data_IF_829656170184
#
_entry.id   IF_829656170184
#
_cell.length_a   1.000
_cell.length_b   1.000
_cell.length_c   1.000
_cell.angle_alpha   90.00
_cell.angle_beta   90.00
_cell.angle_gamma   90.00
#
_symmetry.space_group_name_H-M   'P 1'
#
loop_
_entity.id
_entity.type
_entity.pdbx_description
1 polymer ?
#
# COMPACT_ATOMS: atom_id res chain seq x y z
N UNK A 1 4.11 -20.89 -17.40
CA UNK A 1 5.22 -19.72 -18.29
C UNK A 1 4.24 -18.36 -18.72
N UNK A 2 2.71 -18.77 -18.58
CA UNK A 2 2.25 -17.32 -18.88
C UNK A 2 1.90 -16.09 -18.30
N UNK A 3 1.58 -16.55 -16.82
CA UNK A 3 1.46 -15.57 -15.69
C UNK A 3 2.62 -14.81 -15.39
N UNK A 4 3.38 -14.98 -15.44
CA UNK A 4 5.37 -14.21 -15.08
C UNK A 4 4.59 -12.80 -16.13
N UNK A 5 4.46 -12.70 -17.13
CA UNK A 5 4.52 -11.90 -18.27
C UNK A 5 3.14 -10.77 -18.05
N UNK A 6 2.11 -10.90 -17.42
CA UNK A 6 1.25 -10.15 -16.87
C UNK A 6 1.12 -9.05 -16.06
N UNK A 7 2.09 -9.79 -14.50
CA UNK A 7 2.20 -8.73 -13.61
C UNK A 7 2.88 -7.83 -14.06
N UNK A 8 4.33 -8.34 -14.24
CA UNK A 8 5.54 -6.83 -14.86
C UNK A 8 4.85 -6.10 -15.59
N UNK A 9 4.34 -6.67 -16.90
CA UNK A 9 3.39 -5.82 -17.82
C UNK A 9 2.71 -4.49 -17.33
N UNK A 10 1.97 -5.15 -16.32
CA UNK A 10 1.00 -3.92 -15.79
C UNK A 10 1.32 -3.13 -14.62
N UNK A 11 2.75 -3.84 -14.25
CA UNK A 11 3.56 -2.44 -12.99
C UNK A 11 3.82 -1.70 -14.02
N UNK A 12 4.73 -2.00 -15.32
CA UNK A 12 5.24 -1.31 -15.97
C UNK A 12 3.91 -0.58 -16.98
N UNK A 13 2.94 -0.61 -17.18
CA UNK A 13 2.05 -0.07 -17.39
C UNK A 13 1.18 1.14 -16.74
N UNK A 14 1.64 0.86 -15.59
CA UNK A 14 0.95 1.42 -14.76
C UNK A 14 2.11 2.50 -14.02
N UNK A 15 3.40 2.42 -13.77
CA UNK A 15 4.91 3.51 -13.73
C UNK A 15 4.34 3.90 -15.26
N UNK A 16 4.11 3.44 -16.94
CA UNK A 16 4.23 4.64 -17.94
C UNK A 16 2.70 5.42 -17.47
N UNK A 17 1.80 5.19 -17.30
CA UNK A 17 0.65 5.98 -17.35
C UNK A 17 0.96 6.79 -15.99
N UNK A 18 1.89 6.81 -15.28
CA UNK A 18 1.43 7.20 -13.67
C UNK A 18 3.26 8.57 -13.94
N UNK A 19 4.47 7.76 -14.98
CA UNK A 19 5.35 8.65 -15.07
C UNK A 19 5.22 9.78 -16.40
N UNK A 20 4.21 9.69 -17.00
CA UNK A 20 3.98 10.32 -17.97
C UNK A 20 3.75 11.84 -18.14
N UNK A 21 3.31 12.54 -17.07
CA UNK A 21 3.35 14.02 -16.38
C UNK A 21 5.25 14.40 -16.28
N UNK A 22 6.04 13.66 -16.04
CA UNK A 22 7.19 14.30 -16.22
C UNK A 22 8.41 14.71 -16.96
N UNK A 23 7.91 14.51 -18.36
CA UNK A 23 9.03 15.18 -19.50
C UNK A 23 8.19 16.24 -20.39
N UNK A 24 8.44 17.34 -19.92
CA UNK A 24 8.03 18.55 -20.76
C UNK A 24 8.25 19.95 -20.40
N UNK A 25 9.37 19.95 -20.13
CA UNK A 25 10.12 21.42 -20.07
C UNK A 25 11.74 21.35 -19.97
N UNK A 26 12.36 21.66 -21.34
CA UNK A 26 13.81 22.42 -21.10
C UNK A 26 13.58 23.93 -21.12
N UNK A 27 13.92 24.73 -19.94
CA UNK A 27 14.64 25.95 -19.83
C UNK A 27 14.09 26.84 -18.70
N UNK A 28 15.09 27.36 -18.41
CA UNK A 28 15.16 29.50 -17.73
C UNK A 28 14.29 29.84 -16.57
N UNK A 29 14.79 30.18 -15.86
CA UNK A 29 14.55 30.98 -14.84
C UNK A 29 13.80 31.24 -13.93
N UNK A 30 13.87 31.86 -12.71
CA UNK A 30 13.81 32.32 -11.28
C UNK A 30 12.27 32.28 -10.64
N UNK A 31 11.94 31.63 -9.92
CA UNK A 31 11.02 32.02 -8.43
C UNK A 31 9.54 32.20 -8.62
N UNK A 32 9.30 31.06 -8.74
CA UNK A 32 7.55 30.90 -7.68
C UNK A 32 7.22 29.76 -6.74
N UNK A 33 7.57 29.80 -5.71
CA UNK A 33 7.18 28.63 -4.51
C UNK A 33 5.76 28.73 -4.58
N UNK A 34 4.97 27.76 -5.31
CA UNK A 34 3.82 27.31 -4.83
C UNK A 34 3.99 26.21 -6.88
N UNK A 35 2.73 24.84 -6.33
CA UNK A 35 2.56 24.18 -7.56
C UNK A 35 3.64 23.50 -7.83
N UNK A 36 3.16 21.90 -7.47
CA UNK A 36 2.68 20.73 -8.49
C UNK A 36 1.75 19.73 -7.79
N UNK A 37 0.43 19.40 -7.82
CA UNK A 37 -0.13 18.40 -7.84
C UNK A 37 0.09 17.20 -8.61
N UNK A 38 0.74 16.63 -8.24
CA UNK A 38 1.19 15.20 -8.52
C UNK A 38 0.34 14.12 -8.33
N UNK A 39 -0.96 14.17 -9.71
CA UNK A 39 -1.45 13.45 -9.79
C UNK A 39 -0.57 12.20 -11.10
N UNK A 40 -1.24 11.32 -9.85
CA UNK A 40 -1.15 9.62 -9.99
C UNK A 40 0.58 9.44 -9.94
N UNK A 41 0.61 8.64 -8.80
CA UNK A 41 1.94 8.01 -8.77
C UNK A 41 1.91 6.70 -7.35
N UNK A 42 2.29 5.39 -7.88
CA UNK A 42 1.82 4.48 -6.70
C UNK A 42 2.80 4.04 -6.45
N UNK A 43 3.48 4.12 -5.37
CA UNK A 43 4.33 3.63 -4.69
C UNK A 43 4.37 2.36 -4.61
N UNK A 44 5.42 1.85 -5.01
CA UNK A 44 5.49 -0.04 -4.55
C UNK A 44 7.28 -0.56 -3.60
N UNK A 45 6.57 -0.65 -2.89
CA UNK A 45 7.82 -1.35 -2.08
C UNK A 45 9.05 -2.42 -3.32
N UNK A 46 10.42 -2.24 -3.00
CA UNK A 46 11.40 -3.25 -3.26
C UNK A 46 10.89 -4.45 -3.68
N UNK A 47 10.13 -4.38 -2.27
CA UNK A 47 9.98 -6.20 -1.99
C UNK A 47 8.99 -6.97 -2.99
N UNK A 48 8.20 -6.22 -2.48
CA UNK A 48 6.77 -6.55 -3.75
C UNK A 48 6.72 -6.27 -5.03
N UNK A 49 7.94 -5.82 -5.22
CA UNK A 49 8.11 -5.42 -6.94
C UNK A 49 9.24 -6.98 -7.35
N UNK A 50 9.88 -6.97 -6.17
CA UNK A 50 10.91 -7.91 -6.84
C UNK A 50 10.54 -9.62 -6.63
N UNK A 51 9.41 -9.50 -5.20
CA UNK A 51 8.22 -10.86 -5.34
C UNK A 51 7.67 -11.14 -6.40
N UNK A 52 7.32 -9.83 -6.97
CA UNK A 52 5.91 -9.93 -8.19
C UNK A 52 6.91 -10.46 -9.45
N UNK A 53 8.14 -9.57 -9.53
CA UNK A 53 9.14 -10.23 -10.80
C UNK A 53 9.51 -11.36 -10.92
N UNK A 54 9.68 -12.05 -9.88
CA UNK A 54 10.06 -12.98 -9.55
C UNK A 54 9.14 -14.32 -9.58
N UNK A 55 7.90 -13.93 -9.49
CA UNK A 55 6.83 -14.49 -9.36
C UNK A 55 6.56 -15.91 -8.10
N UNK A 56 6.92 -14.83 -7.23
CA UNK A 56 6.44 -15.19 -5.49
C UNK A 56 4.99 -15.19 -5.25
N UNK A 57 4.70 -15.51 -4.33
CA UNK A 57 3.55 -15.24 -4.22
C UNK A 57 3.75 -13.57 -3.01
N UNK A 58 2.45 -12.66 -3.36
CA UNK A 58 2.50 -11.43 -2.54
C UNK A 58 0.46 -11.51 -2.10
N UNK A 59 1.24 -11.05 -0.22
CA UNK A 59 -0.62 -11.15 0.34
C UNK A 59 -0.49 -9.55 0.19
N UNK A 60 -1.58 -9.24 0.04
CA UNK A 60 -2.25 -7.76 0.35
C UNK A 60 -3.10 -7.88 1.24
N UNK A 61 -2.54 -7.11 2.53
CA UNK A 61 -3.18 -6.39 3.45
C UNK A 61 -3.76 -5.19 3.72
N UNK A 62 -5.16 -5.30 4.20
CA UNK A 62 -5.32 -3.90 4.32
C UNK A 62 -4.95 -3.05 5.27
N UNK A 63 -5.26 -1.78 5.93
CA UNK A 63 -4.71 -0.85 6.82
C UNK A 63 -5.52 -0.21 7.93
N UNK A 64 -6.88 -0.59 7.46
CA UNK A 64 -7.96 0.45 8.40
C UNK A 64 -7.97 -0.27 9.45
N UNK A 65 -7.99 -1.69 9.76
CA UNK A 65 -7.46 -2.57 11.49
C UNK A 65 -6.58 -1.81 12.10
N UNK A 66 -5.43 -1.19 11.44
CA UNK A 66 -3.95 -0.56 11.96
C UNK A 66 -5.09 0.61 12.52
N UNK A 67 -5.48 1.73 11.74
CA UNK A 67 -5.97 2.98 12.05
C UNK A 67 -7.01 3.55 13.06
N UNK A 68 -7.98 1.79 12.96
CA UNK A 68 -9.27 2.31 13.64
C UNK A 68 -9.73 1.27 14.47
N UNK A 69 -8.73 -0.03 14.23
CA UNK A 69 -9.01 -1.64 14.84
C UNK A 69 -8.64 -1.12 16.23
N UNK A 70 -7.40 -0.90 16.54
CA UNK A 70 -6.76 -1.01 17.82
C UNK A 70 -5.99 0.23 18.26
N UNK A 71 -5.86 0.62 19.52
CA UNK A 71 -5.15 1.55 19.91
C UNK A 71 -3.34 1.12 19.30
N UNK A 72 -2.74 2.45 19.26
CA UNK A 72 -1.27 2.36 19.34
C UNK A 72 -0.71 2.20 20.72
N UNK A 73 -0.18 1.32 20.81
CA UNK A 73 0.70 1.03 20.04
C UNK A 73 0.75 -0.69 19.51
N UNK A 74 -0.49 -1.28 20.18
CA UNK A 74 -0.55 -2.43 20.13
C UNK A 74 -1.34 -2.51 18.20
N UNK A 75 -1.64 -1.66 17.55
CA UNK A 75 -2.16 -1.75 15.90
C UNK A 75 -0.64 -1.98 15.22
N UNK A 76 0.61 -1.08 15.68
CA UNK A 76 1.84 -1.14 14.88
C UNK A 76 2.52 -2.82 15.76
N UNK A 77 2.23 -3.31 16.20
CA UNK A 77 3.02 -4.64 16.72
C UNK A 77 2.22 -5.83 16.27
N UNK A 78 1.12 -5.54 16.31
CA UNK A 78 0.11 -6.64 15.63
C UNK A 78 0.18 -6.39 14.14
N UNK A 79 0.14 -5.53 13.23
CA UNK A 79 0.74 -5.50 11.93
C UNK A 79 1.96 -6.26 11.75
N UNK A 80 2.81 -5.74 12.30
CA UNK A 80 3.92 -6.35 12.27
C UNK A 80 3.78 -7.97 12.56
N UNK A 81 3.05 -8.40 13.44
CA UNK A 81 3.05 -9.79 13.79
C UNK A 81 2.40 -10.19 12.70
N UNK A 82 1.06 -9.67 12.25
CA UNK A 82 1.22 -10.49 10.56
C UNK A 82 1.26 -10.26 9.64
N UNK A 83 2.88 -9.09 9.25
CA UNK A 83 3.08 -9.36 8.23
C UNK A 83 4.47 -10.31 8.03
N UNK A 84 4.92 -10.75 9.91
CA UNK A 84 5.92 -11.84 9.84
C UNK A 84 5.18 -13.20 9.97
N UNK A 85 3.90 -13.12 10.03
CA UNK A 85 3.45 -14.88 9.36
C UNK A 85 3.35 -14.67 8.23
N UNK A 86 3.36 -13.83 7.28
CA UNK A 86 2.82 -13.81 5.84
C UNK A 86 4.34 -14.02 5.28
N UNK A 87 5.52 -13.71 5.89
CA UNK A 87 6.76 -14.17 5.61
C UNK A 87 7.20 -15.58 6.18
N UNK A 88 6.68 -15.91 7.14
CA UNK A 88 6.87 -17.49 7.55
C UNK A 88 6.48 -18.35 6.80
N UNK A 89 5.07 -17.93 6.10
CA UNK A 89 4.02 -18.97 5.38
C UNK A 89 4.94 -18.75 4.00
N UNK A 90 5.91 -18.28 3.49
CA UNK A 90 6.83 -18.23 1.97
C UNK A 90 5.87 -17.03 1.07
N UNK A 91 5.26 -15.99 1.66
CA UNK A 91 5.07 -15.38 1.16
C UNK A 91 5.37 -13.91 1.29
N UNK A 92 5.43 -12.57 0.38
CA UNK A 92 5.84 -11.36 0.59
C UNK A 92 4.67 -10.51 1.34
N UNK A 93 4.41 -9.96 2.28
CA UNK A 93 3.32 -8.65 2.66
C UNK A 93 3.11 -7.77 1.93
N UNK A 94 2.46 -7.38 1.50
CA UNK A 94 1.70 -6.28 0.72
C UNK A 94 0.73 -5.18 1.78
N UNK A 95 1.65 -4.27 2.76
CA UNK A 95 0.37 -3.38 3.68
C UNK A 95 0.03 -2.68 3.00
N UNK A 96 -1.09 -1.90 2.15
CA UNK A 96 -1.86 -0.92 1.34
C UNK A 96 -2.33 0.10 2.22
N UNK A 97 -1.48 1.29 2.05
CA UNK A 97 -2.60 2.53 2.72
C UNK A 97 -2.19 3.86 1.69
N UNK A 98 -2.78 4.76 1.63
CA UNK A 98 -2.29 6.00 0.87
C UNK A 98 -2.19 7.30 2.10
N UNK A 99 -0.76 7.83 1.35
CA UNK A 99 0.27 8.32 2.36
C UNK A 99 0.76 9.93 1.74
N UNK A 100 -0.13 10.83 2.10
CA UNK A 100 0.08 12.02 1.53
C UNK A 100 -0.24 12.00 0.05
N UNK A 101 -1.23 11.75 -0.28
CA UNK A 101 -1.89 11.62 -1.60
C UNK A 101 -1.36 10.63 -2.41
N UNK A 102 -0.34 9.88 -1.95
CA UNK A 102 0.26 8.95 -2.86
C UNK A 102 -0.42 7.16 -2.53
N UNK A 103 -0.74 6.76 -3.05
CA UNK A 103 -1.04 4.87 -2.84
C UNK A 103 0.24 4.30 -2.86
N UNK A 104 0.66 3.60 -1.67
CA UNK A 104 1.41 3.06 -0.92
C UNK A 104 1.40 1.71 -1.26
N UNK A 105 1.74 0.19 -1.78
CA UNK A 105 1.56 -1.19 -1.88
C UNK A 105 3.13 -1.57 -1.16
N UNK A 106 2.54 -2.14 -0.23
CA UNK A 106 4.11 -2.57 0.92
C UNK A 106 4.42 -1.17 1.36
N UNK A 107 4.00 -0.63 2.81
CA UNK A 107 4.64 -0.22 3.76
C UNK A 107 6.08 -0.25 3.91
N UNK A 108 7.20 0.42 4.22
CA UNK A 108 8.20 0.27 5.42
C UNK A 108 7.47 0.13 6.48
N UNK A 109 8.40 -0.15 7.74
CA UNK A 109 8.65 -0.04 9.25
C UNK A 109 7.81 1.55 10.01
N UNK A 110 8.65 2.29 9.09
CA UNK A 110 8.47 3.94 9.34
C UNK A 110 7.23 4.25 9.03
N UNK A 111 6.57 4.25 7.67
CA UNK A 111 5.44 4.29 7.13
C UNK A 111 4.49 3.45 7.81
N UNK A 112 4.87 2.61 8.20
CA UNK A 112 3.66 1.79 9.45
C UNK A 112 3.70 1.97 10.01
N UNK A 113 4.45 2.78 10.91
CA UNK A 113 4.50 3.20 12.33
C UNK A 113 3.87 4.60 12.37
N UNK A 114 3.83 5.22 11.56
CA UNK A 114 3.93 6.48 10.86
C UNK A 114 1.65 6.52 11.09
N UNK A 115 1.66 5.36 10.07
CA UNK A 115 0.29 5.31 9.90
C UNK A 115 -0.73 4.83 11.24
N UNK A 116 0.10 3.92 11.95
CA UNK A 116 -0.31 3.70 13.25
C UNK A 116 -0.48 4.87 14.76
N UNK A 117 0.59 5.50 13.96
CA UNK A 117 0.44 6.87 15.60
C UNK A 117 -0.34 7.99 14.79
N UNK A 118 -0.47 7.65 13.60
CA UNK A 118 -2.07 8.60 13.18
C UNK A 118 -3.41 7.94 13.70
N UNK A 119 -3.74 7.02 13.76
CA UNK A 119 -4.99 6.53 14.65
C UNK A 119 -5.81 7.11 13.42
N UNK A 120 -6.73 7.04 14.14
CA UNK A 120 -7.99 7.80 13.97
C UNK A 120 -8.33 9.03 12.83
N UNK A 121 -7.13 9.71 12.99
CA UNK A 121 -6.95 10.85 12.76
C UNK A 121 -6.69 10.59 11.00
N UNK A 122 -5.92 8.92 11.01
CA UNK A 122 -5.63 8.78 9.36
C UNK A 122 -7.33 8.53 8.64
N UNK A 123 -7.73 8.81 7.51
CA UNK A 123 -8.78 8.92 6.93
C UNK A 123 -9.17 7.42 6.45
N UNK A 124 -10.07 6.75 6.90
CA UNK A 124 -10.55 5.27 6.59
C UNK A 124 -11.48 5.85 4.94
N UNK A 125 -10.28 4.77 4.11
CA UNK A 125 -10.32 4.95 2.96
C UNK A 125 -11.17 3.58 2.21
N UNK A 126 -12.65 4.01 1.43
CA UNK A 126 -12.77 3.02 0.69
C UNK A 126 -12.64 3.21 -0.83
N UNK A 127 -12.99 2.71 -2.12
CA UNK A 127 -13.59 2.68 -3.42
C UNK A 127 -13.96 4.50 -3.09
N UNK A 128 -14.73 4.89 -3.33
CA UNK A 128 -15.35 6.34 -2.98
C UNK A 128 -14.09 7.57 -2.73
N UNK A 129 -13.58 7.19 -1.50
CA UNK A 129 -12.82 7.66 -0.85
C UNK A 129 -11.53 8.31 -1.75
N UNK A 130 -10.55 7.33 -2.42
CA UNK A 130 -9.86 7.37 -3.08
C UNK A 130 -9.33 8.70 -3.81
N UNK A 131 -10.50 8.90 -4.89
CA UNK A 131 -10.02 10.35 -5.80
C UNK A 131 -9.69 11.83 -4.61
N UNK A 132 -10.67 11.57 -3.29
CA UNK A 132 -10.54 12.80 -2.47
C UNK A 132 -9.52 12.53 -1.76
N UNK A 133 -8.60 11.56 -1.33
CA UNK A 133 -7.69 11.39 -0.83
C UNK A 133 -6.36 11.37 -1.78
N UNK A 134 -6.72 11.05 -2.58
CA UNK A 134 -5.19 11.08 -3.85
C UNK A 134 -4.67 12.60 -3.34
N UNK A 135 -5.58 13.66 -2.87
CA UNK A 135 -4.81 15.12 -3.41
C UNK A 135 -4.05 15.67 -2.71
N UNK A 136 -4.50 15.20 -1.12
CA UNK A 136 -3.13 15.44 -0.06
C UNK A 136 -3.36 14.40 1.05
N UNK A 137 -4.50 13.38 1.06
CA UNK A 137 -4.56 12.75 2.60
C UNK A 137 -3.51 11.49 2.13
N UNK A 138 -4.00 11.20 3.97
CA UNK A 138 -2.81 10.27 4.48
C UNK A 138 -4.50 9.51 5.13
N UNK A 139 -4.07 8.17 4.84
CA UNK A 139 -5.59 6.95 5.62
C UNK A 139 -4.84 5.66 5.45
N UNK A 140 -5.59 4.87 6.20
CA UNK A 140 -6.12 3.51 5.68
C UNK A 140 -7.00 3.10 4.90
N UNK A 141 -6.43 1.99 4.30
CA UNK A 141 -7.09 1.33 3.08
C UNK A 141 -8.12 0.13 3.78
N UNK A 142 -9.56 0.30 3.27
CA UNK A 142 -10.68 -0.96 3.87
C UNK A 142 -10.30 -1.47 2.76
N UNK A 143 -10.72 -3.08 2.71
CA UNK A 143 -10.95 -4.06 2.03
C UNK A 143 -11.50 -3.51 0.96
N UNK A 144 -12.15 -2.82 0.24
CA UNK A 144 -13.12 -2.40 -1.07
C UNK A 144 -11.71 -1.65 -1.80
N UNK A 145 -11.14 -0.60 -1.14
CA UNK A 145 -10.17 0.01 -1.27
C UNK A 145 -8.56 -0.38 -2.00
N UNK A 146 -7.83 -1.81 -0.81
CA UNK A 146 -6.73 -2.60 -0.66
C UNK A 146 -7.27 -3.67 -2.08
N UNK A 147 -8.61 -3.75 -2.46
CA UNK A 147 -8.83 -4.60 -3.43
C UNK A 147 -8.54 -3.95 -5.07
N UNK A 148 -8.84 -2.54 -5.20
CA UNK A 148 -8.69 -1.92 -6.37
C UNK A 148 -7.01 -1.75 -6.18
N UNK A 149 -6.27 -1.38 -5.37
CA UNK A 149 -4.82 -1.25 -5.33
C UNK A 149 -4.17 -2.58 -5.84
N UNK A 150 -4.63 -3.70 -5.26
CA UNK A 150 -3.50 -5.22 -5.03
C UNK A 150 -4.40 -5.60 -6.69
N UNK A 151 -5.36 -5.41 -7.52
CA UNK A 151 -5.58 -5.25 -8.44
C UNK A 151 -4.64 -4.94 -9.97
N UNK A 152 -4.56 -3.91 -9.53
CA UNK A 152 -3.56 -3.12 -10.67
C UNK A 152 -2.12 -3.66 -10.37
N UNK A 153 -1.58 -4.14 -9.29
CA UNK A 153 -0.20 -5.15 -9.36
C UNK A 153 -0.42 -6.46 -9.35
N UNK A 154 -1.60 -6.62 -9.72
CA UNK A 154 -1.71 -8.60 -9.52
C UNK A 154 -1.44 -9.04 -8.47
N UNK A 155 -1.46 -8.88 -7.53
CA UNK A 155 -1.56 -9.34 -6.20
C UNK A 155 -2.84 -10.20 -5.69
N UNK A 156 -2.73 -11.76 -5.76
CA UNK A 156 -3.49 -12.27 -6.01
C UNK A 156 -4.64 -13.09 -4.99
N UNK A 157 -3.75 -12.76 -3.21
CA UNK A 157 -4.33 -13.43 -2.33
C UNK A 157 -4.30 -11.96 -1.24
N UNK A 158 -5.93 -11.70 -0.81
CA UNK A 158 -6.25 -11.05 0.37
C UNK A 158 -6.48 -11.78 1.59
N UNK A 159 -5.52 -11.01 2.66
CA UNK A 159 -6.09 -12.13 3.78
C UNK A 159 -6.54 -11.12 4.43
N UNK A 160 -8.03 -11.16 5.07
CA UNK A 160 -8.56 -10.82 5.72
C UNK A 160 -7.82 -10.48 7.56
N UNK A 161 -7.51 -9.56 7.53
CA UNK A 161 -6.14 -9.00 8.95
C UNK A 161 -7.53 -9.66 9.89
N UNK A 162 -8.28 -9.87 10.26
CA UNK A 162 -9.03 -10.52 11.21
C UNK A 162 -9.06 -12.66 11.56
N UNK A 163 -9.03 -12.50 10.11
CA UNK A 163 -8.59 -14.15 10.44
C UNK A 163 -7.28 -14.47 10.86
N UNK A 164 -6.34 -13.73 10.46
CA UNK A 164 -4.92 -13.76 11.09
C UNK A 164 -4.55 -13.16 12.15
N UNK A 165 -5.33 -12.28 13.14
CA UNK A 165 -5.11 -12.11 14.47
C UNK A 165 -6.42 -12.93 15.11
N UNK A 166 -7.22 -13.70 14.49
CA UNK A 166 -7.48 -14.63 15.40
C UNK A 166 -5.93 -15.95 15.53
N UNK A 167 -5.92 -16.17 14.98
CA UNK A 167 -4.17 -17.21 14.27
C UNK A 167 -3.04 -16.48 14.99
N UNK A 168 -3.05 -15.06 15.17
CA UNK A 168 -1.62 -14.33 15.97
C UNK A 168 -2.17 -14.75 17.28
N UNK A 169 -3.28 -14.17 18.07
CA UNK A 169 -3.99 -14.38 18.91
C UNK A 169 -4.15 -16.00 19.94
N UNK A 170 -4.37 -16.75 18.56
CA UNK A 170 -4.12 -18.13 19.33
C UNK A 170 -3.04 -18.74 19.54
N UNK A 171 -2.06 -18.61 18.80
CA UNK A 171 -0.37 -19.03 18.64
C UNK A 171 0.16 -18.67 20.10
N UNK A 172 -0.31 -17.63 20.56
CA UNK A 172 0.23 -16.90 22.05
C UNK A 172 -0.59 -17.58 23.34
N UNK A 173 -1.27 -18.59 23.20
CA UNK A 173 -2.09 -18.99 24.24
C UNK A 173 -2.05 -20.58 24.48
#
# INVERSE_FOLDING_TARGET
MSSRTNAISRITNLRRHFNISKQGSKGGNEGNSYENTSSGSIKISQDVSTALSNGKAVVALESTIITHGMPYPQNFETAKEVEAIVRENGAVPATIAILDGIPCIGLTTEELERLAKLGTKARKISRRDIAYVATRGSGGTTVSATMIFASMVCALLLIFFFWLIHFACFKKS
#
